data_IF_077618124317
#
_entry.id   IF_077618124317
#
_cell.length_a   1.000
_cell.length_b   1.000
_cell.length_c   1.000
_cell.angle_alpha   90.00
_cell.angle_beta   90.00
_cell.angle_gamma   90.00
#
_symmetry.space_group_name_H-M   'P 1'
#
loop_
_entity.id
_entity.type
_entity.pdbx_description
1 polymer ?
#
# COMPACT_ATOMS: atom_id res chain seq x y z
N UNK A 1 -32.33 2.55 -10.72
CA UNK A 1 -33.21 2.17 -12.32
C UNK A 1 -32.03 1.71 -13.13
N UNK A 2 -31.83 0.77 -13.39
CA UNK A 2 -31.01 0.53 -14.14
C UNK A 2 -30.84 1.30 -15.79
N UNK A 3 -29.69 1.48 -16.48
CA UNK A 3 -29.41 1.93 -17.70
C UNK A 3 -30.39 0.89 -19.04
N UNK A 4 -30.49 -0.77 -18.04
CA UNK A 4 -31.37 -1.13 -19.08
C UNK A 4 -32.56 -0.82 -18.54
N UNK A 5 -33.30 -0.65 -17.54
CA UNK A 5 -35.00 -0.01 -17.55
C UNK A 5 -35.14 1.23 -18.32
N UNK A 6 -33.94 2.09 -18.70
CA UNK A 6 -34.15 3.06 -19.34
C UNK A 6 -34.05 2.78 -21.03
N UNK A 7 -33.11 1.93 -21.04
CA UNK A 7 -33.31 1.21 -22.83
C UNK A 7 -34.70 0.14 -23.26
N UNK A 8 -35.34 -0.31 -21.94
CA UNK A 8 -36.47 -1.12 -22.33
C UNK A 8 -37.74 -0.17 -22.65
N UNK A 9 -37.95 1.21 -21.88
CA UNK A 9 -39.22 2.24 -21.77
C UNK A 9 -38.78 2.90 -22.96
N UNK A 10 -37.64 3.32 -23.72
CA UNK A 10 -37.67 4.34 -24.57
C UNK A 10 -37.61 3.42 -26.31
N UNK A 11 -37.85 2.18 -26.42
CA UNK A 11 -38.32 2.01 -27.76
C UNK A 11 -39.70 1.84 -27.91
N UNK A 12 -40.01 3.27 -28.24
CA UNK A 12 -41.53 3.54 -29.15
C UNK A 12 -41.59 2.36 -29.94
N UNK A 13 -42.41 1.26 -30.34
CA UNK A 13 -42.93 0.36 -31.50
C UNK A 13 -44.07 1.62 -32.41
N UNK A 14 -43.53 1.75 -34.00
CA UNK A 14 -44.51 2.06 -34.36
C UNK A 14 -46.02 2.10 -34.18
N UNK A 15 -47.14 2.40 -33.50
CA UNK A 15 -48.14 2.31 -33.76
C UNK A 15 -48.74 1.88 -35.17
N UNK A 16 -49.27 0.71 -35.52
CA UNK A 16 -50.40 0.15 -36.74
C UNK A 16 -51.72 1.41 -36.17
N UNK A 17 -51.54 2.47 -37.04
CA UNK A 17 -52.99 2.52 -37.28
C UNK A 17 -53.24 2.43 -38.74
N UNK A 18 -55.02 2.07 -38.54
CA UNK A 18 -55.16 1.74 -39.72
C UNK A 18 -56.20 2.72 -40.13
N UNK A 19 -55.60 3.72 -41.01
CA UNK A 19 -56.00 4.99 -41.61
C UNK A 19 -56.84 4.31 -42.85
N UNK A 20 -58.35 4.58 -43.16
CA UNK A 20 -59.17 4.22 -44.00
C UNK A 20 -59.21 5.77 -45.03
N UNK A 21 -57.94 5.08 -46.35
CA UNK A 21 -57.61 6.77 -47.31
C UNK A 21 -58.85 5.86 -48.57
N UNK A 22 -59.54 6.66 -48.91
CA UNK A 22 -59.72 7.08 -50.47
C UNK A 22 -58.62 7.34 -51.12
N UNK A 23 -58.31 6.68 -52.59
CA UNK A 23 -57.78 7.05 -53.84
C UNK A 23 -57.24 8.23 -54.10
N UNK A 24 -55.78 8.34 -54.00
CA UNK A 24 -55.09 8.55 -55.32
C UNK A 24 -53.94 9.07 -54.89
N UNK A 25 -52.62 8.41 -55.75
CA UNK A 25 -51.29 8.78 -55.90
C UNK A 25 -50.22 8.88 -54.91
N UNK A 26 -50.34 7.95 -54.37
CA UNK A 26 -48.71 7.60 -53.04
C UNK A 26 -48.76 5.97 -54.04
N UNK A 27 -47.15 5.94 -54.48
CA UNK A 27 -46.51 4.35 -54.48
C UNK A 27 -46.69 3.92 -53.10
N UNK A 28 -47.81 3.40 -52.10
CA UNK A 28 -47.19 2.81 -50.62
C UNK A 28 -46.59 1.62 -51.36
N UNK A 29 -45.31 1.20 -51.68
CA UNK A 29 -45.00 0.23 -51.63
C UNK A 29 -45.32 -0.67 -50.40
N UNK A 30 -46.25 -1.20 -50.40
CA UNK A 30 -46.79 -2.09 -49.37
C UNK A 30 -46.33 -3.10 -49.26
N UNK A 31 -45.50 -3.46 -48.14
CA UNK A 31 -44.49 -4.91 -48.48
C UNK A 31 -45.91 -6.25 -48.23
N UNK A 32 -45.79 -6.92 -49.00
CA UNK A 32 -46.48 -8.40 -48.92
C UNK A 32 -46.13 -9.08 -47.93
N UNK A 33 -47.30 -10.70 -48.02
CA UNK A 33 -47.59 -10.86 -46.87
C UNK A 33 -46.22 -11.58 -46.18
N UNK A 34 -45.27 -11.93 -47.36
CA UNK A 34 -44.16 -12.46 -47.22
C UNK A 34 -42.94 -12.26 -46.53
N UNK A 35 -43.35 -10.63 -46.87
CA UNK A 35 -41.80 -9.86 -46.60
C UNK A 35 -42.42 -9.28 -45.29
N UNK A 36 -43.57 -9.23 -45.06
CA UNK A 36 -44.08 -9.00 -43.01
C UNK A 36 -43.55 -10.16 -42.44
N UNK A 37 -43.46 -11.62 -42.89
CA UNK A 37 -43.42 -12.96 -41.86
C UNK A 37 -41.94 -12.73 -41.74
N UNK A 38 -41.29 -12.54 -42.73
CA UNK A 38 -39.56 -12.86 -42.91
C UNK A 38 -39.36 -11.42 -41.83
N UNK A 39 -40.24 -10.17 -42.08
CA UNK A 39 -39.68 -9.05 -41.02
C UNK A 39 -39.70 -9.75 -39.18
N UNK A 40 -40.88 -10.10 -39.06
CA UNK A 40 -41.16 -10.96 -37.70
C UNK A 40 -40.30 -11.93 -37.64
N UNK A 41 -39.99 -13.02 -38.72
CA UNK A 41 -38.89 -14.08 -38.11
C UNK A 41 -37.52 -13.37 -37.63
N UNK A 42 -37.02 -12.47 -38.39
CA UNK A 42 -35.78 -11.75 -37.97
C UNK A 42 -36.02 -10.69 -36.91
N UNK A 43 -36.83 -10.55 -36.55
CA UNK A 43 -37.36 -9.68 -35.46
C UNK A 43 -37.08 -10.42 -34.08
N UNK A 44 -37.50 -11.67 -33.71
CA UNK A 44 -37.95 -12.68 -33.29
C UNK A 44 -36.63 -13.25 -32.82
N UNK A 45 -35.60 -13.53 -34.20
CA UNK A 45 -33.98 -13.65 -33.93
C UNK A 45 -33.46 -12.88 -33.39
N UNK A 46 -33.76 -11.94 -33.37
CA UNK A 46 -32.64 -10.46 -33.09
C UNK A 46 -33.27 -10.09 -31.30
N UNK A 47 -34.09 -10.18 -31.14
CA UNK A 47 -34.55 -10.48 -29.55
C UNK A 47 -33.99 -11.80 -28.83
N UNK A 48 -33.91 -12.95 -29.59
CA UNK A 48 -33.20 -14.36 -28.86
C UNK A 48 -31.63 -13.59 -28.80
N UNK A 49 -31.09 -13.28 -29.70
CA UNK A 49 -29.76 -13.03 -29.30
C UNK A 49 -29.02 -11.72 -28.52
N UNK A 50 -30.17 -10.26 -28.67
CA UNK A 50 -29.99 -9.84 -27.58
C UNK A 50 -30.36 -10.10 -25.85
N UNK A 51 -31.41 -10.95 -25.76
CA UNK A 51 -31.14 -12.00 -24.52
C UNK A 51 -30.14 -12.43 -24.24
N UNK A 52 -29.26 -12.79 -24.56
CA UNK A 52 -28.58 -13.99 -24.89
C UNK A 52 -26.80 -13.10 -24.09
N UNK A 53 -27.02 -11.76 -25.52
CA UNK A 53 -25.86 -10.92 -25.03
C UNK A 53 -26.27 -10.21 -23.74
N UNK A 54 -27.40 -10.21 -23.03
CA UNK A 54 -27.66 -9.62 -21.93
C UNK A 54 -26.80 -10.32 -20.44
N UNK A 55 -27.17 -11.68 -20.97
CA UNK A 55 -26.91 -12.87 -19.84
C UNK A 55 -25.68 -13.07 -19.66
N UNK A 56 -24.60 -13.09 -20.90
CA UNK A 56 -23.16 -12.79 -21.17
C UNK A 56 -22.43 -11.54 -20.49
N UNK A 57 -22.85 -10.43 -20.77
CA UNK A 57 -22.70 -8.92 -20.29
C UNK A 57 -22.92 -9.18 -18.66
N UNK A 58 -23.72 -9.90 -17.75
CA UNK A 58 -24.31 -9.96 -16.29
C UNK A 58 -23.05 -10.84 -15.78
N UNK A 59 -22.84 -12.28 -16.66
CA UNK A 59 -21.88 -12.90 -16.24
C UNK A 59 -20.44 -12.38 -16.24
N UNK A 60 -20.19 -11.65 -16.88
CA UNK A 60 -18.64 -10.48 -17.54
C UNK A 60 -18.38 -9.64 -16.19
N UNK A 61 -19.66 -8.91 -16.18
CA UNK A 61 -19.24 -7.97 -15.08
C UNK A 61 -19.53 -8.71 -13.43
N UNK A 62 -20.17 -9.58 -13.27
CA UNK A 62 -20.26 -10.56 -11.90
C UNK A 62 -18.61 -10.88 -12.00
N UNK A 63 -17.79 -11.44 -12.99
CA UNK A 63 -16.35 -12.14 -12.70
C UNK A 63 -15.91 -11.18 -12.47
N UNK A 64 -16.30 -9.88 -13.24
CA UNK A 64 -15.28 -8.56 -12.83
C UNK A 64 -14.83 -8.13 -11.65
N UNK A 65 -16.21 -8.18 -10.93
CA UNK A 65 -16.27 -7.96 -9.44
C UNK A 65 -15.58 -9.24 -8.66
N UNK A 66 -15.74 -10.13 -8.83
CA UNK A 66 -14.98 -11.43 -8.05
C UNK A 66 -13.26 -11.28 -8.41
N UNK A 67 -13.01 -10.97 -9.56
CA UNK A 67 -11.54 -10.51 -9.84
C UNK A 67 -11.13 -9.65 -9.06
N UNK A 68 -11.22 -8.37 -9.35
CA UNK A 68 -11.24 -7.21 -8.12
C UNK A 68 -10.79 -7.52 -6.47
N UNK A 69 -12.31 -8.23 -5.63
CA UNK A 69 -12.40 -8.89 -4.61
C UNK A 69 -10.83 -9.81 -4.30
N UNK A 70 -10.63 -10.60 -5.17
CA UNK A 70 -9.31 -11.76 -5.21
C UNK A 70 -8.31 -11.06 -5.72
N UNK A 71 -8.12 -10.22 -6.17
CA UNK A 71 -7.07 -9.19 -6.72
C UNK A 71 -6.32 -8.36 -5.06
N UNK A 72 -7.99 -7.73 -4.73
CA UNK A 72 -7.39 -7.66 -2.96
C UNK A 72 -6.98 -8.05 -1.92
N UNK A 73 -7.51 -9.60 -1.79
CA UNK A 73 -7.22 -10.41 -0.77
C UNK A 73 -6.14 -10.96 -0.65
N UNK A 74 -5.53 -11.21 -2.56
CA UNK A 74 -4.19 -11.39 -2.64
C UNK A 74 -3.03 -10.64 -2.07
N UNK A 75 -3.23 -9.41 -2.04
CA UNK A 75 -2.31 -8.41 -1.72
C UNK A 75 -2.12 -8.27 -0.28
N UNK A 76 -3.67 -8.32 0.36
CA UNK A 76 -3.15 -8.73 1.56
C UNK A 76 -2.95 -9.90 2.32
N UNK A 77 -2.61 -10.63 1.79
CA UNK A 77 -1.86 -12.30 1.90
C UNK A 77 -0.55 -11.61 1.47
N UNK A 78 -0.13 -11.20 0.34
CA UNK A 78 1.07 -10.78 0.17
C UNK A 78 1.48 -9.90 1.23
N UNK A 79 1.15 -9.18 1.76
CA UNK A 79 1.52 -8.35 2.79
C UNK A 79 2.00 -8.98 3.92
N UNK A 80 0.84 -9.18 4.57
CA UNK A 80 0.89 -10.53 5.58
C UNK A 80 2.59 -11.54 5.35
N UNK A 81 2.41 -12.30 4.70
CA UNK A 81 3.16 -13.22 4.54
C UNK A 81 4.69 -12.44 4.51
N UNK A 82 4.53 -11.02 3.91
CA UNK A 82 5.95 -10.24 3.64
C UNK A 82 6.50 -9.74 5.41
N UNK A 83 5.33 -9.69 6.03
CA UNK A 83 5.84 -8.95 7.21
C UNK A 83 6.10 -10.81 8.46
N UNK A 84 5.43 -12.14 8.12
CA UNK A 84 5.83 -12.88 8.64
C UNK A 84 7.09 -12.90 8.88
N UNK A 85 7.73 -13.30 7.14
CA UNK A 85 8.96 -13.32 6.99
C UNK A 85 10.33 -12.62 7.21
N UNK A 86 9.73 -11.25 7.54
CA UNK A 86 10.66 -10.55 8.28
C UNK A 86 10.93 -10.71 9.61
N UNK A 87 9.66 -10.77 10.40
CA UNK A 87 9.39 -11.24 12.28
C UNK A 87 10.15 -12.84 12.57
N UNK A 88 10.36 -13.53 11.40
CA UNK A 88 10.91 -15.05 11.39
C UNK A 88 12.25 -14.16 10.86
N UNK A 89 12.79 -13.86 10.07
CA UNK A 89 13.88 -13.48 9.78
C UNK A 89 14.81 -13.47 10.96
N UNK A 90 16.36 -14.22 10.49
CA UNK A 90 17.39 -14.15 11.92
C UNK A 90 18.69 -13.36 11.78
N UNK A 91 18.51 -13.12 10.08
CA UNK A 91 19.65 -12.17 9.30
C UNK A 91 19.04 -10.83 9.25
N UNK A 92 18.58 -10.38 10.63
CA UNK A 92 18.54 -8.91 11.03
C UNK A 92 18.90 -8.25 12.02
N UNK A 93 19.20 -6.94 11.82
CA UNK A 93 20.08 -6.33 13.33
C UNK A 93 18.26 -5.77 14.19
N UNK A 94 18.76 -6.57 15.19
CA UNK A 94 17.77 -6.35 16.60
C UNK A 94 18.20 -5.49 17.49
N UNK A 95 17.58 -3.86 17.75
CA UNK A 95 18.67 -3.35 18.65
C UNK A 95 17.29 -3.34 19.86
N UNK A 96 18.00 -3.47 20.82
CA UNK A 96 17.32 -3.51 22.79
C UNK A 96 17.82 -1.83 22.85
N UNK A 97 16.63 -1.56 23.38
CA UNK A 97 16.98 0.31 23.85
C UNK A 97 16.14 -0.62 25.48
N UNK A 98 17.25 0.10 26.22
CA UNK A 98 17.13 -0.29 27.92
C UNK A 98 17.10 1.37 28.53
N UNK A 99 16.26 1.51 29.70
CA UNK A 99 16.24 2.50 30.25
C UNK A 99 15.53 3.75 29.71
N UNK A 100 14.16 3.69 28.78
CA UNK A 100 13.79 3.93 28.29
C UNK A 100 13.19 5.55 28.53
N UNK A 101 12.65 5.16 29.81
CA UNK A 101 11.94 6.10 30.99
C UNK A 101 12.81 7.32 30.97
N UNK A 102 14.37 6.97 31.24
CA UNK A 102 15.60 7.37 32.06
C UNK A 102 15.92 8.61 30.55
N UNK A 103 16.04 7.99 29.64
CA UNK A 103 16.06 9.04 28.22
C UNK A 103 15.27 9.52 28.02
N UNK A 104 13.57 9.27 28.28
CA UNK A 104 12.93 10.18 28.22
C UNK A 104 12.65 11.31 29.03
N UNK A 105 13.37 10.92 30.65
CA UNK A 105 12.91 12.09 31.17
C UNK A 105 14.42 12.99 31.09
N UNK A 106 15.52 12.54 30.96
CA UNK A 106 16.55 13.37 30.44
C UNK A 106 15.99 14.22 29.70
N UNK A 107 15.42 13.75 28.78
CA UNK A 107 14.61 14.57 26.85
C UNK A 107 14.19 15.45 27.46
N UNK A 108 13.42 15.28 28.44
CA UNK A 108 12.64 16.85 29.05
C UNK A 108 13.16 17.97 29.76
N UNK A 109 14.39 17.06 30.65
CA UNK A 109 15.50 18.35 30.67
C UNK A 109 16.55 18.54 30.27
N UNK A 110 16.66 18.53 29.00
CA UNK A 110 17.62 19.01 27.41
C UNK A 110 18.87 18.20 28.50
N UNK A 111 18.84 17.52 28.80
CA UNK A 111 20.18 17.17 28.86
C UNK A 111 21.33 16.18 28.62
N UNK A 112 20.34 14.80 27.43
CA UNK A 112 20.19 13.85 26.59
C UNK A 112 18.97 13.43 25.83
N UNK A 113 19.18 13.97 25.04
CA UNK A 113 17.65 13.27 24.48
C UNK A 113 17.34 11.91 23.68
N UNK A 114 18.39 11.08 23.44
CA UNK A 114 18.59 9.91 22.77
C UNK A 114 19.03 9.05 23.00
N UNK A 115 18.94 7.57 22.10
CA UNK A 115 19.68 6.53 22.49
C UNK A 115 20.05 6.35 21.04
N UNK A 116 21.43 5.81 21.38
CA UNK A 116 22.14 5.77 19.98
C UNK A 116 22.41 3.78 19.88
N UNK A 117 22.42 3.39 18.93
CA UNK A 117 22.79 1.61 18.42
C UNK A 117 24.02 1.89 18.25
N UNK A 118 24.75 0.72 19.00
CA UNK A 118 26.11 0.08 18.38
C UNK A 118 25.73 0.08 16.77
N UNK A 119 26.85 0.58 15.80
CA UNK A 119 26.77 0.35 14.57
C UNK A 119 26.66 -1.00 14.23
N UNK A 120 25.82 -1.53 12.90
CA UNK A 120 26.29 -2.89 12.44
C UNK A 120 26.24 -2.63 11.06
N UNK A 121 26.43 -3.82 10.24
CA UNK A 121 25.97 -3.75 9.04
C UNK A 121 25.40 -4.74 8.57
N UNK A 122 24.99 -4.14 7.09
CA UNK A 122 23.96 -4.35 6.40
C UNK A 122 24.56 -5.86 5.52
N UNK A 123 25.77 -6.82 5.75
CA UNK A 123 25.68 -7.74 5.44
C UNK A 123 26.77 -8.09 6.00
N UNK A 124 27.89 -9.38 5.63
CA UNK A 124 29.44 -9.10 6.12
C UNK A 124 30.37 -8.63 5.28
N UNK A 125 30.97 -7.39 5.56
CA UNK A 125 31.44 -6.69 4.89
C UNK A 125 30.65 -5.58 4.08
N UNK A 126 29.18 -5.38 4.42
CA UNK A 126 28.68 -4.30 3.91
C UNK A 126 28.65 -3.41 3.91
N UNK A 127 27.67 -2.40 3.79
CA UNK A 127 27.60 -1.08 4.42
C UNK A 127 27.23 -0.64 6.34
N UNK A 128 27.87 0.23 6.45
CA UNK A 128 27.97 -0.01 8.01
C UNK A 128 26.81 1.37 8.43
N UNK A 129 25.95 1.16 9.13
CA UNK A 129 24.37 1.83 9.90
C UNK A 129 24.73 1.89 11.05
N UNK A 130 24.01 3.28 11.58
CA UNK A 130 23.89 3.32 12.81
C UNK A 130 22.57 4.23 13.29
N UNK A 131 21.47 4.06 14.02
CA UNK A 131 20.68 4.36 14.09
C UNK A 131 20.68 5.41 15.53
N UNK A 132 19.92 6.11 15.72
CA UNK A 132 19.34 7.12 16.46
C UNK A 132 18.16 7.85 16.91
N UNK A 133 17.75 6.95 18.12
CA UNK A 133 16.02 7.52 18.72
C UNK A 133 15.94 8.30 19.49
N UNK A 134 15.12 9.35 19.34
CA UNK A 134 14.66 10.73 19.95
C UNK A 134 13.19 9.86 20.99
N UNK A 135 13.41 9.61 21.91
CA UNK A 135 12.47 9.65 22.80
C UNK A 135 11.13 10.00 23.30
N UNK A 136 11.41 11.41 22.85
CA UNK A 136 10.70 12.76 23.26
C UNK A 136 10.59 13.34 21.91
N UNK A 137 10.54 13.39 20.66
CA UNK A 137 10.98 13.91 19.32
C UNK A 137 12.08 14.23 19.09
N UNK A 138 12.51 14.63 18.09
CA UNK A 138 13.10 15.67 17.41
C UNK A 138 13.07 17.45 17.40
N UNK A 139 13.57 17.96 17.27
CA UNK A 139 13.53 20.05 17.38
C UNK A 139 12.21 20.30 16.54
N UNK A 140 12.16 19.35 15.55
CA UNK A 140 10.94 19.59 14.50
C UNK A 140 9.94 19.33 15.33
N UNK A 141 9.45 18.27 16.12
CA UNK A 141 8.19 17.28 16.59
C UNK A 141 8.09 17.08 18.03
N UNK A 142 8.89 18.04 19.52
CA UNK A 142 8.88 17.84 20.24
C UNK A 142 7.63 17.18 20.62
N UNK A 143 7.79 16.29 21.73
CA UNK A 143 6.76 15.90 22.40
C UNK A 143 5.58 15.24 22.10
N UNK A 144 5.70 14.77 20.65
CA UNK A 144 4.16 14.60 20.07
C UNK A 144 4.75 12.85 19.40
N UNK A 145 6.08 12.96 18.69
CA UNK A 145 6.29 11.39 18.55
C UNK A 145 7.49 11.05 19.06
N UNK A 146 8.21 9.77 19.15
CA UNK A 146 9.46 9.26 18.73
C UNK A 146 9.50 9.45 16.81
N UNK A 147 11.04 9.74 17.14
CA UNK A 147 11.27 9.99 16.02
C UNK A 147 13.06 9.17 16.06
N UNK A 148 13.31 8.67 14.64
CA UNK A 148 13.72 7.73 14.38
C UNK A 148 14.99 8.27 13.66
N UNK A 149 16.42 8.16 13.60
CA UNK A 149 17.25 8.35 12.97
C UNK A 149 18.36 7.65 11.87
N UNK A 150 18.48 7.17 11.01
CA UNK A 150 19.36 6.05 10.25
C UNK A 150 20.55 7.19 9.37
N UNK A 151 21.54 6.88 9.38
CA UNK A 151 22.84 7.31 9.18
C UNK A 151 23.81 5.99 8.71
N UNK A 152 24.05 6.38 7.49
CA UNK A 152 25.83 5.01 6.98
C UNK A 152 26.90 5.94 7.37
N UNK A 153 27.43 5.23 8.13
CA UNK A 153 28.51 5.10 8.49
C UNK A 153 29.62 4.89 7.34
N UNK A 154 30.73 5.72 7.98
CA UNK A 154 32.16 5.08 7.10
C UNK A 154 32.78 3.81 7.42
N UNK A 155 32.71 2.79 6.21
CA UNK A 155 32.57 1.45 6.43
C UNK A 155 34.71 1.38 5.69
N UNK A 156 35.01 0.22 6.41
CA UNK A 156 36.52 -0.11 5.77
C UNK A 156 36.08 -0.51 4.58
N UNK A 157 35.18 -1.41 3.78
CA UNK A 157 34.38 -2.09 2.62
C UNK A 157 34.30 -0.98 1.69
N UNK A 158 34.07 0.28 2.13
CA UNK A 158 33.05 1.15 1.80
C UNK A 158 33.68 1.61 -0.38
N UNK A 159 34.91 1.22 -0.92
CA UNK A 159 35.83 1.50 -1.93
C UNK A 159 34.83 0.18 -2.70
N UNK A 160 34.75 -0.74 -2.14
CA UNK A 160 34.22 -2.00 -3.21
C UNK A 160 32.89 -2.28 -3.21
N UNK A 161 32.19 -1.27 -2.87
CA UNK A 161 30.46 -1.22 -2.25
C UNK A 161 30.16 -0.56 -3.96
N UNK A 162 28.84 -0.84 -4.14
CA UNK A 162 28.17 -0.09 -5.04
C UNK A 162 27.91 1.32 -3.94
N UNK A 163 27.03 2.23 -5.35
CA UNK A 163 26.74 3.54 -4.70
C UNK A 163 25.79 4.05 -5.57
N UNK A 164 24.77 4.86 -5.51
CA UNK A 164 24.40 5.28 -3.83
C UNK A 164 23.91 4.21 -3.48
N UNK A 165 23.89 4.10 -1.91
CA UNK A 165 22.95 3.00 -0.98
C UNK A 165 21.81 2.90 -2.04
N UNK A 166 21.19 1.67 -2.21
CA UNK A 166 19.97 1.38 -2.83
C UNK A 166 19.10 0.64 -2.49
N UNK A 167 19.16 -0.36 -1.74
CA UNK A 167 18.86 -1.36 -1.26
C UNK A 167 17.64 -0.85 0.08
N UNK A 168 16.33 -1.05 -0.18
CA UNK A 168 15.12 -0.76 0.30
C UNK A 168 15.73 -1.19 2.63
N UNK A 169 14.80 -0.70 3.63
CA UNK A 169 15.33 -0.41 4.41
C UNK A 169 13.43 -0.92 5.11
N UNK A 170 13.76 -2.03 6.08
CA UNK A 170 12.38 -1.83 6.72
C UNK A 170 12.25 -2.25 8.31
N UNK A 171 11.88 -0.98 8.75
CA UNK A 171 11.88 -0.91 10.42
C UNK A 171 10.59 -1.67 10.73
N UNK A 172 10.94 -1.93 11.62
CA UNK A 172 9.52 -2.23 12.99
C UNK A 172 9.90 -1.77 14.51
N UNK A 173 8.59 -1.27 15.06
CA UNK A 173 8.97 -1.12 16.45
C UNK A 173 7.84 -1.88 16.74
N UNK A 174 8.59 -3.02 17.72
CA UNK A 174 7.78 -4.14 18.26
C UNK A 174 6.58 -3.75 19.52
N UNK A 175 5.78 -4.12 19.36
CA UNK A 175 4.47 -4.17 20.57
C UNK A 175 4.04 -5.72 20.94
N UNK A 176 5.29 -5.74 21.95
CA UNK A 176 4.88 -6.82 23.01
C UNK A 176 3.59 -7.42 23.61
N UNK A 177 2.20 -6.68 23.43
CA UNK A 177 0.91 -6.70 23.91
C UNK A 177 0.46 -8.29 23.19
N UNK A 178 -0.42 -8.44 23.64
CA UNK A 178 -1.36 -9.81 22.70
C UNK A 178 -1.55 -9.43 21.50
N UNK A 179 -2.29 -8.34 21.63
CA UNK A 179 -2.14 -7.38 19.98
C UNK A 179 -1.29 -7.84 18.72
N UNK A 180 -0.14 -7.27 19.50
CA UNK A 180 1.05 -7.49 18.41
C UNK A 180 0.90 -6.47 17.22
N UNK A 181 0.43 -5.78 17.75
CA UNK A 181 0.32 -4.34 16.61
C UNK A 181 1.51 -3.17 16.30
N UNK A 182 2.52 -4.08 15.27
CA UNK A 182 4.06 -3.56 15.20
C UNK A 182 3.39 -2.83 14.13
N UNK A 183 4.54 -1.45 14.51
CA UNK A 183 4.76 -0.25 14.07
C UNK A 183 5.66 -0.55 12.50
N UNK A 184 5.55 -0.25 11.38
CA UNK A 184 6.43 -1.02 10.19
C UNK A 184 6.39 0.56 9.24
N UNK A 185 7.77 0.84 9.10
CA UNK A 185 8.41 1.79 8.10
C UNK A 185 9.51 1.54 7.05
N UNK A 186 9.51 1.95 6.09
CA UNK A 186 10.15 1.22 5.12
C UNK A 186 10.62 2.91 4.64
N UNK A 187 12.09 2.98 4.26
CA UNK A 187 13.06 3.55 3.87
C UNK A 187 13.12 3.33 2.62
N UNK A 188 13.07 3.95 1.40
CA UNK A 188 13.72 3.83 0.01
C UNK A 188 14.66 4.53 -0.31
N UNK A 189 15.63 4.72 -0.35
CA UNK A 189 16.79 4.41 -0.57
C UNK A 189 16.76 5.49 -2.29
N UNK A 190 17.24 7.08 -1.63
CA UNK A 190 17.12 8.50 -3.27
C UNK A 190 18.32 8.67 -3.59
N UNK A 191 18.85 8.06 -5.13
CA UNK A 191 19.67 7.92 -5.37
C UNK A 191 20.50 9.53 -5.77
N UNK A 192 19.34 10.82 -5.60
CA UNK A 192 20.69 11.91 -5.52
C UNK A 192 20.29 12.44 -3.96
N UNK A 193 20.03 12.20 -2.73
CA UNK A 193 19.95 12.03 -1.59
C UNK A 193 21.44 12.12 -1.08
N UNK A 194 21.94 12.88 -0.37
CA UNK A 194 23.28 13.09 0.29
C UNK A 194 23.24 11.57 1.12
N UNK A 195 22.43 11.44 1.66
CA UNK A 195 22.38 10.44 3.10
C UNK A 195 22.65 8.75 2.57
N UNK A 196 22.63 8.58 1.56
CA UNK A 196 22.84 7.52 0.78
C UNK A 196 24.11 7.58 -0.18
N UNK A 197 24.39 8.51 -0.11
CA UNK A 197 26.24 8.31 -0.89
C UNK A 197 27.07 7.69 -0.30
N UNK A 198 28.20 7.77 -1.62
CA UNK A 198 29.42 7.51 -0.60
C UNK A 198 29.85 8.13 0.87
N UNK A 199 30.32 7.20 1.70
CA UNK A 199 30.70 8.38 2.95
C UNK A 199 31.79 9.02 2.69
N UNK A 200 32.11 10.66 2.46
CA UNK A 200 33.50 11.86 2.19
C UNK A 200 33.70 11.68 3.83
N UNK A 201 32.95 11.52 4.58
CA UNK A 201 33.57 12.39 5.87
C UNK A 201 32.92 10.98 6.82
N UNK A 202 33.47 10.41 8.58
CA UNK A 202 33.08 9.82 8.85
C UNK A 202 31.21 9.01 9.21
N UNK A 203 30.44 10.50 8.70
CA UNK A 203 28.90 9.65 8.92
C UNK A 203 28.39 10.07 7.43
N UNK A 204 27.60 10.17 7.35
CA UNK A 204 26.81 11.06 6.21
C UNK A 204 25.63 11.74 7.05
N UNK A 205 25.06 12.65 6.05
CA UNK A 205 23.67 13.56 6.85
C UNK A 205 22.65 12.08 7.46
N UNK A 206 21.79 11.79 7.92
CA UNK A 206 20.86 11.12 8.23
C UNK A 206 19.56 11.09 7.66
N UNK A 207 19.04 9.28 7.50
CA UNK A 207 17.10 9.98 6.99
C UNK A 207 16.88 10.02 8.44
N UNK A 208 15.95 10.98 8.45
CA UNK A 208 14.85 11.23 9.49
C UNK A 208 13.58 10.82 9.25
N UNK A 209 12.74 9.65 10.46
CA UNK A 209 11.72 9.30 10.37
C UNK A 209 11.21 10.08 11.21
N UNK A 210 10.78 11.74 11.03
CA UNK A 210 9.84 12.09 12.74
C UNK A 210 8.70 11.84 12.94
N UNK A 211 7.88 11.13 12.61
CA UNK A 211 6.57 10.65 12.56
C UNK A 211 6.70 8.89 12.76
N UNK A 212 7.63 8.85 13.69
CA UNK A 212 8.49 7.17 13.89
C UNK A 212 6.81 6.59 14.38
N UNK A 213 6.43 7.18 15.81
CA UNK A 213 5.05 6.16 16.21
C UNK A 213 4.36 7.50 17.15
N UNK A 214 3.46 8.11 17.32
CA UNK A 214 2.54 8.68 18.26
C UNK A 214 3.00 8.43 19.93
N UNK A 215 3.24 9.55 20.50
CA UNK A 215 3.95 9.38 22.20
C UNK A 215 2.53 8.98 22.48
N UNK A 216 1.43 9.33 22.39
CA UNK A 216 -0.06 9.13 22.48
C UNK A 216 -0.28 7.59 22.43
N UNK A 217 0.31 6.61 21.47
CA UNK A 217 0.55 5.08 21.42
C UNK A 217 1.57 4.59 22.26
N UNK A 218 2.50 5.14 22.84
CA UNK A 218 3.35 4.87 23.54
C UNK A 218 3.01 4.42 24.95
N UNK A 219 2.64 5.57 25.19
CA UNK A 219 1.94 5.60 26.88
C UNK A 219 0.35 5.03 26.67
N UNK A 220 -0.16 4.43 25.57
CA UNK A 220 -1.63 3.92 25.86
C UNK A 220 -1.21 2.87 26.62
N UNK A 221 -2.49 2.37 27.47
CA UNK A 221 -2.34 0.97 27.59
C UNK A 221 -2.95 0.20 27.11
N UNK A 222 -3.43 0.25 25.66
CA UNK A 222 -4.14 -0.73 24.48
C UNK A 222 -2.81 -1.42 23.99
N UNK A 223 -1.62 -0.58 23.85
CA UNK A 223 0.24 -1.38 23.47
C UNK A 223 1.21 -1.39 24.25
N UNK A 224 1.71 -2.39 24.18
CA UNK A 224 2.84 -2.33 25.07
C UNK A 224 4.11 -2.17 24.23
N UNK A 225 4.81 -1.24 23.64
CA UNK A 225 5.79 -0.87 22.97
C UNK A 225 6.79 -0.37 23.69
N UNK A 226 6.85 -0.34 25.04
CA UNK A 226 7.56 0.31 26.19
C UNK A 226 7.72 -1.48 27.29
N UNK A 227 8.05 -2.34 26.83
CA UNK A 227 8.06 -3.72 27.72
C UNK A 227 8.93 -3.61 28.86
N UNK A 228 8.58 -3.62 29.94
CA UNK A 228 9.90 -3.67 30.97
C UNK A 228 10.68 -2.07 31.46
N UNK A 229 11.00 -1.37 31.00
CA UNK A 229 11.77 -0.21 30.70
C UNK A 229 12.20 -0.63 29.27
N UNK A 230 11.81 -0.92 28.64
CA UNK A 230 12.33 -1.65 27.11
C UNK A 230 12.00 -1.48 26.12
N UNK A 231 12.84 -0.93 24.92
CA UNK A 231 12.00 -1.10 23.61
C UNK A 231 12.49 -1.66 22.15
N UNK A 232 12.43 -2.50 21.65
CA UNK A 232 12.96 -2.96 20.72
C UNK A 232 12.58 -2.84 19.09
N UNK A 233 13.59 -2.40 18.45
CA UNK A 233 13.58 -2.43 16.79
C UNK A 233 14.55 -2.80 16.35
N UNK A 234 13.40 -3.65 15.36
CA UNK A 234 14.22 -4.59 14.28
C UNK A 234 14.45 -3.72 12.69
N UNK A 235 15.68 -4.34 12.20
CA UNK A 235 16.01 -3.46 10.83
C UNK A 235 16.25 -5.36 10.26
N UNK A 236 15.48 -4.99 8.57
CA UNK A 236 16.05 -6.07 7.69
C UNK A 236 16.29 -4.75 6.62
N UNK A 237 17.81 -5.33 5.64
CA UNK A 237 17.62 -4.39 4.15
C UNK A 237 17.88 -5.49 3.40
N UNK A 238 16.90 -5.70 2.48
CA UNK A 238 17.01 -6.41 1.57
C UNK A 238 15.86 -6.10 0.20
N UNK A 239 16.94 -6.18 -0.86
CA UNK A 239 16.15 -6.46 -2.14
C UNK A 239 14.72 -6.92 -2.40
N UNK A 240 14.31 -7.44 -1.51
CA UNK A 240 12.98 -8.29 -1.81
C UNK A 240 11.93 -7.55 -1.05
N UNK A 241 12.31 -6.30 -0.21
CA UNK A 241 10.98 -5.58 0.69
C UNK A 241 10.06 -5.40 -0.50
N UNK A 242 8.82 -5.51 -0.38
CA UNK A 242 7.79 -5.26 -1.20
C UNK A 242 7.47 -3.60 -1.00
N UNK A 243 7.41 -2.47 -2.03
CA UNK A 243 7.35 -1.36 -2.13
C UNK A 243 5.80 -1.17 -2.19
#
# INVERSE_FOLDING_TARGET
MSIADQALSTISLPKLSIEKTNNNFFENKFLDEDQISEQIRLQKYLRSQIKQLIKEEQYIINSDVNVKLYKNELYKLQQQYAISRFLTNKETYLWHINNVQEIFQNSKQATQSNGISTSFYTYRGGYKISLKLYVNGHITAPDTYLSLHLTILRGPCDSYLNWPFDNPILICLYDTSAKQEHIFHTIKPEKYSECFQQPKMNENPSVQILEFCPLSMIFSKDYDYIHQNKLIIKILIDSWIPI
#
